data_IF_821392696323
#
_entry.id   IF_821392696323
#
_cell.length_a   1.000
_cell.length_b   1.000
_cell.length_c   1.000
_cell.angle_alpha   90.00
_cell.angle_beta   90.00
_cell.angle_gamma   90.00
#
_symmetry.space_group_name_H-M   'P 1'
#
loop_
_entity.id
_entity.type
_entity.pdbx_description
1 polymer ?
#
# COMPACT_ATOMS: atom_id res chain seq x y z
N UNK A 1 -22.34 -11.83 -30.27
CA UNK A 1 -21.11 -12.74 -30.39
C UNK A 1 -21.63 -13.59 -29.24
N UNK A 2 -21.62 -15.54 -29.34
CA UNK A 2 -21.86 -15.78 -27.86
C UNK A 2 -20.06 -15.25 -26.81
N UNK A 3 -19.98 -15.21 -26.04
CA UNK A 3 -19.19 -14.99 -24.90
C UNK A 3 -18.75 -16.83 -24.71
N UNK A 4 -17.12 -16.75 -24.67
CA UNK A 4 -16.63 -17.76 -24.50
C UNK A 4 -17.01 -18.45 -23.08
N UNK A 5 -17.74 -19.59 -23.13
CA UNK A 5 -18.15 -20.09 -21.50
C UNK A 5 -16.95 -20.13 -20.95
N UNK A 6 -15.76 -19.74 -21.10
CA UNK A 6 -14.84 -19.43 -19.74
C UNK A 6 -15.32 -19.40 -18.22
N UNK A 7 -15.39 -20.33 -17.32
CA UNK A 7 -15.89 -20.35 -15.93
C UNK A 7 -15.07 -18.91 -15.58
N UNK A 8 -13.80 -18.18 -15.46
CA UNK A 8 -13.41 -17.03 -15.47
C UNK A 8 -12.50 -16.28 -16.30
N UNK A 9 -13.12 -15.12 -16.55
CA UNK A 9 -12.01 -14.01 -17.30
C UNK A 9 -10.69 -14.79 -17.65
N UNK A 10 -9.76 -15.61 -16.71
CA UNK A 10 -8.49 -15.59 -16.66
C UNK A 10 -8.24 -17.19 -17.73
N UNK A 11 -8.98 -17.70 -17.37
CA UNK A 11 -9.64 -18.96 -18.27
C UNK A 11 -9.35 -18.39 -19.59
N UNK A 12 -10.32 -17.41 -20.22
CA UNK A 12 -9.48 -17.45 -22.05
C UNK A 12 -8.18 -16.85 -22.12
N UNK A 13 -7.84 -17.56 -23.16
CA UNK A 13 -6.11 -17.83 -23.14
C UNK A 13 -5.51 -16.20 -23.59
N UNK A 14 -6.59 -15.67 -24.42
CA UNK A 14 -6.30 -14.38 -24.72
C UNK A 14 -5.97 -13.15 -23.92
N UNK A 15 -6.62 -13.93 -23.09
CA UNK A 15 -6.66 -12.96 -21.45
C UNK A 15 -5.24 -12.81 -20.94
N UNK A 16 -4.76 -14.16 -20.88
CA UNK A 16 -3.73 -14.42 -20.32
C UNK A 16 -2.66 -14.03 -21.21
N UNK A 17 -2.41 -14.14 -22.12
CA UNK A 17 -1.47 -13.27 -23.61
C UNK A 17 -1.18 -11.50 -23.38
N UNK A 18 -2.60 -11.41 -23.06
CA UNK A 18 -2.23 -9.98 -23.40
C UNK A 18 -1.97 -9.10 -21.52
N UNK A 19 -2.17 -10.16 -20.65
CA UNK A 19 -1.98 -9.81 -19.09
C UNK A 19 0.02 -9.81 -19.16
N UNK A 20 0.21 -11.75 -19.94
CA UNK A 20 1.44 -11.49 -20.04
C UNK A 20 2.07 -10.82 -20.58
N UNK A 21 1.99 -10.22 -21.88
CA UNK A 21 2.89 -9.57 -22.64
C UNK A 21 2.97 -7.75 -21.97
N UNK A 22 1.37 -7.25 -21.46
CA UNK A 22 1.59 -6.15 -20.52
C UNK A 22 2.72 -6.17 -19.25
N UNK A 23 3.05 -7.20 -18.21
CA UNK A 23 3.86 -7.82 -17.24
C UNK A 23 5.05 -7.86 -18.00
N UNK A 24 5.63 -8.46 -19.26
CA UNK A 24 6.71 -8.91 -19.84
C UNK A 24 7.58 -7.39 -20.11
N UNK A 25 6.44 -6.11 -21.37
CA UNK A 25 6.78 -5.21 -21.60
C UNK A 25 7.29 -4.36 -20.24
N UNK A 26 6.73 -4.49 -18.89
CA UNK A 26 6.87 -3.29 -17.66
C UNK A 26 8.34 -4.25 -17.33
N UNK A 27 8.32 -5.32 -17.30
CA UNK A 27 9.73 -5.81 -16.81
C UNK A 27 10.93 -5.65 -17.61
N UNK A 28 11.03 -5.39 -18.72
CA UNK A 28 11.64 -5.23 -19.95
C UNK A 28 12.38 -3.55 -19.54
N UNK A 29 11.03 -3.33 -19.55
CA UNK A 29 11.46 -1.55 -19.51
C UNK A 29 12.06 -1.50 -18.07
N UNK A 30 11.65 -2.45 -17.03
CA UNK A 30 11.96 -1.96 -15.41
C UNK A 30 13.79 -2.18 -15.66
N UNK A 31 14.16 -3.17 -16.47
CA UNK A 31 15.66 -3.52 -16.68
C UNK A 31 16.41 -2.36 -17.75
N UNK A 32 15.62 -2.14 -18.67
CA UNK A 32 16.09 -1.55 -19.87
C UNK A 32 16.08 0.02 -19.35
N UNK A 33 15.49 0.16 -18.54
CA UNK A 33 15.68 2.00 -18.21
C UNK A 33 17.34 1.88 -17.00
N UNK A 34 17.34 1.18 -15.90
CA UNK A 34 19.05 1.07 -15.52
C UNK A 34 19.69 0.94 -16.32
N UNK A 35 19.37 -0.29 -17.09
CA UNK A 35 20.41 -0.69 -18.25
C UNK A 35 21.34 0.62 -19.27
N UNK A 36 20.25 1.58 -19.67
CA UNK A 36 20.65 2.48 -20.29
C UNK A 36 21.24 3.49 -19.71
N UNK A 37 20.53 4.10 -18.04
CA UNK A 37 21.37 4.87 -17.60
C UNK A 37 22.80 4.26 -17.34
N UNK A 38 23.11 3.40 -17.00
CA UNK A 38 24.48 2.98 -16.59
C UNK A 38 25.42 2.85 -17.99
N UNK A 39 24.66 2.17 -19.01
CA UNK A 39 25.31 2.81 -20.38
C UNK A 39 25.89 4.39 -21.02
N UNK A 40 24.85 5.12 -20.71
CA UNK A 40 24.90 6.67 -20.57
C UNK A 40 26.26 6.59 -19.61
N UNK A 41 26.17 6.77 -18.14
CA UNK A 41 26.64 7.24 -17.35
C UNK A 41 28.74 6.38 -17.58
N UNK A 42 28.43 5.39 -18.05
CA UNK A 42 29.78 4.55 -18.68
C UNK A 42 30.36 5.16 -19.86
N UNK A 43 29.51 6.03 -21.09
CA UNK A 43 30.01 6.48 -22.02
C UNK A 43 30.25 8.04 -21.63
N UNK A 44 29.26 8.62 -20.39
CA UNK A 44 30.02 9.79 -20.26
C UNK A 44 31.28 10.14 -19.58
N UNK A 45 31.82 8.79 -18.88
CA UNK A 45 32.77 8.66 -17.69
C UNK A 45 34.31 7.81 -18.84
N UNK A 46 34.33 7.43 -19.70
CA UNK A 46 35.07 6.54 -20.24
C UNK A 46 35.07 7.06 -21.83
N UNK A 47 34.41 7.88 -22.69
CA UNK A 47 34.36 8.29 -23.83
C UNK A 47 34.63 9.89 -23.97
N UNK A 48 34.50 10.69 -23.21
CA UNK A 48 34.32 11.74 -22.98
C UNK A 48 34.99 12.24 -21.92
N UNK A 49 36.37 12.65 -21.68
CA UNK A 49 36.59 13.63 -20.39
C UNK A 49 35.74 14.72 -20.23
N UNK A 50 35.19 15.06 -21.50
CA UNK A 50 34.89 16.38 -21.05
C UNK A 50 33.58 16.42 -20.22
N UNK A 51 33.06 17.67 -19.47
CA UNK A 51 31.96 17.17 -18.30
C UNK A 51 30.27 17.89 -18.93
N UNK A 52 30.70 18.71 -20.27
CA UNK A 52 29.13 18.75 -20.76
C UNK A 52 28.09 18.03 -20.96
N UNK A 53 29.17 16.28 -21.54
CA UNK A 53 28.11 15.33 -22.10
C UNK A 53 27.19 15.06 -20.74
N UNK A 54 27.72 15.09 -19.32
CA UNK A 54 27.03 15.12 -18.65
C UNK A 54 25.60 15.36 -18.26
N UNK A 55 26.13 16.78 -18.60
CA UNK A 55 24.54 17.27 -18.80
C UNK A 55 23.26 17.76 -20.04
N UNK A 56 23.64 16.58 -21.01
CA UNK A 56 23.00 16.15 -21.84
C UNK A 56 21.95 14.82 -21.24
N UNK A 57 23.27 14.07 -20.57
CA UNK A 57 22.56 12.73 -19.60
C UNK A 57 21.73 12.61 -18.61
N UNK A 58 21.96 14.13 -17.56
CA UNK A 58 20.85 14.51 -16.56
C UNK A 58 19.25 14.17 -16.81
N UNK A 59 18.77 15.08 -17.64
CA UNK A 59 17.74 14.80 -18.38
C UNK A 59 17.00 13.01 -18.44
N UNK A 60 17.99 12.41 -19.27
CA UNK A 60 17.53 11.47 -19.94
C UNK A 60 17.78 10.18 -18.41
N UNK A 61 18.72 10.57 -17.44
CA UNK A 61 18.81 9.54 -16.23
C UNK A 61 17.37 10.59 -15.04
N UNK A 62 16.80 11.64 -14.81
CA UNK A 62 15.55 11.98 -14.37
C UNK A 62 14.49 11.35 -15.11
N UNK A 63 14.56 10.67 -16.25
CA UNK A 63 13.43 10.24 -16.67
C UNK A 63 13.93 9.11 -16.49
N UNK A 64 15.01 8.27 -17.02
CA UNK A 64 15.16 7.11 -16.26
C UNK A 64 14.37 6.64 -15.04
N UNK A 65 14.72 7.34 -14.33
CA UNK A 65 14.49 7.63 -12.49
C UNK A 65 13.00 6.95 -12.32
N UNK A 66 12.55 8.56 -12.56
CA UNK A 66 10.89 8.70 -13.05
C UNK A 66 10.00 7.69 -13.48
N UNK A 67 10.51 6.61 -14.33
CA UNK A 67 10.15 5.94 -15.12
C UNK A 67 10.29 4.59 -14.54
N UNK A 68 11.42 4.62 -13.60
CA UNK A 68 11.19 3.46 -12.87
C UNK A 68 10.38 3.56 -11.67
N UNK A 69 10.21 4.34 -10.92
CA UNK A 69 9.07 4.57 -10.07
C UNK A 69 7.80 4.78 -10.57
N UNK A 70 7.59 5.09 -11.94
CA UNK A 70 6.22 4.91 -12.37
C UNK A 70 6.23 3.14 -12.65
N UNK A 71 7.12 2.49 -12.77
CA UNK A 71 7.68 0.93 -13.29
C UNK A 71 6.64 -0.42 -12.26
N UNK A 72 7.34 0.50 -11.27
CA UNK A 72 7.37 -0.27 -9.61
C UNK A 72 5.59 -0.22 -9.43
N UNK A 73 5.13 1.43 -9.56
CA UNK A 73 3.84 1.51 -9.13
C UNK A 73 2.48 0.17 -10.19
N UNK A 74 3.11 -0.14 -10.99
CA UNK A 74 2.23 -1.27 -12.05
C UNK A 74 1.93 -2.22 -11.38
N UNK A 75 2.52 -3.19 -10.77
CA UNK A 75 3.18 -4.11 -10.26
C UNK A 75 1.86 -4.50 -8.97
N UNK A 76 2.10 -3.91 -8.34
CA UNK A 76 0.81 -3.85 -7.56
C UNK A 76 -0.65 -3.94 -8.04
N UNK A 77 -1.07 -3.16 -9.19
CA UNK A 77 -2.39 -2.98 -10.02
C UNK A 77 -2.25 -4.05 -11.35
N UNK A 78 -1.15 -4.68 -11.66
CA UNK A 78 -1.48 -6.01 -12.67
C UNK A 78 -1.76 -6.94 -11.64
N UNK A 79 -1.06 -7.20 -10.56
CA UNK A 79 -1.69 -8.49 -10.15
C UNK A 79 -2.74 -8.33 -9.48
N UNK A 80 -3.43 -7.16 -8.74
CA UNK A 80 -5.09 -7.19 -8.81
C UNK A 80 -5.98 -7.23 -9.77
N UNK A 81 -5.29 -6.89 -11.43
CA UNK A 81 -6.07 -7.45 -12.16
C UNK A 81 -6.31 -8.79 -12.97
N UNK A 82 -5.44 -9.39 -12.39
CA UNK A 82 -4.95 -11.01 -12.38
C UNK A 82 -6.20 -11.62 -11.19
N UNK A 83 -6.15 -11.06 -10.39
CA UNK A 83 -7.15 -11.84 -9.47
C UNK A 83 -8.65 -11.60 -9.77
N UNK A 84 -8.86 -10.30 -10.21
CA UNK A 84 -10.41 -9.97 -10.41
C UNK A 84 -10.39 -11.55 -11.68
N UNK A 85 -9.87 -11.31 -12.89
CA UNK A 85 -9.86 -12.09 -14.62
C UNK A 85 -10.00 -13.61 -13.54
N UNK A 86 -9.18 -13.77 -12.17
CA UNK A 86 -9.53 -15.22 -11.81
C UNK A 86 -10.85 -15.50 -11.18
N UNK A 87 -11.40 -14.39 -10.60
CA UNK A 87 -12.63 -14.51 -9.87
C UNK A 87 -13.85 -13.91 -10.27
N UNK A 88 -13.96 -13.23 -11.68
CA UNK A 88 -15.12 -13.02 -12.43
C UNK A 88 -15.08 -13.68 -13.90
N UNK A 89 -16.12 -13.74 -14.22
CA UNK A 89 -16.16 -14.51 -16.32
C UNK A 89 -15.91 -12.85 -16.52
N UNK A 90 -15.82 -12.97 -18.14
CA UNK A 90 -15.88 -11.83 -18.73
C UNK A 90 -17.31 -11.83 -20.01
N UNK A 91 -17.17 -10.60 -19.50
CA UNK A 91 -18.98 -9.79 -19.46
C UNK A 91 -18.72 -8.87 -20.71
N UNK A 92 -19.46 -9.17 -22.02
CA UNK A 92 -19.42 -8.24 -23.19
C UNK A 92 -20.48 -7.62 -23.34
N UNK A 93 -20.26 -5.85 -22.66
CA UNK A 93 -21.15 -4.81 -22.58
C UNK A 93 -21.19 -3.65 -23.70
N UNK A 94 -22.40 -3.87 -24.64
CA UNK A 94 -22.52 -2.45 -25.86
C UNK A 94 -23.41 -1.32 -25.21
N UNK A 95 -22.81 -0.41 -25.94
CA UNK A 95 -23.36 0.90 -25.34
C UNK A 95 -23.32 1.41 -24.13
N UNK A 96 -22.52 0.74 -23.42
CA UNK A 96 -21.80 1.45 -21.88
C UNK A 96 -21.72 2.91 -21.97
N UNK A 97 -22.47 3.76 -21.15
CA UNK A 97 -22.53 4.64 -20.93
C UNK A 97 -21.10 5.30 -20.46
N UNK A 98 -20.48 6.38 -20.77
CA UNK A 98 -18.95 6.99 -20.45
C UNK A 98 -18.96 8.47 -20.26
N UNK A 99 -17.83 9.14 -19.76
CA UNK A 99 -17.65 10.39 -19.76
C UNK A 99 -16.52 10.92 -19.40
N UNK A 100 -16.38 12.08 -19.80
CA UNK A 100 -14.87 12.95 -18.77
C UNK A 100 -15.28 13.94 -17.85
N UNK A 101 -14.63 14.12 -16.79
CA UNK A 101 -15.32 14.69 -15.58
C UNK A 101 -15.98 14.44 -14.40
N UNK A 102 -17.01 15.14 -13.92
CA UNK A 102 -17.96 15.37 -12.59
C UNK A 102 -19.02 14.01 -13.17
N UNK A 103 -19.08 13.12 -12.44
CA UNK A 103 -20.61 12.26 -12.49
C UNK A 103 -21.05 12.48 -11.16
N UNK A 104 -22.50 12.58 -11.08
CA UNK A 104 -23.56 12.55 -10.57
C UNK A 104 -23.49 11.91 -8.74
N UNK A 105 -23.35 10.26 -9.51
CA UNK A 105 -23.13 8.95 -8.45
C UNK A 105 -21.66 8.92 -8.36
N UNK A 106 -20.53 9.59 -8.60
CA UNK A 106 -19.37 9.44 -8.34
C UNK A 106 -18.42 10.46 -7.36
N UNK A 107 -17.83 9.29 -6.37
CA UNK A 107 -17.02 9.95 -5.05
C UNK A 107 -16.04 10.73 -6.02
N UNK A 108 -15.48 10.19 -6.65
CA UNK A 108 -13.74 11.24 -7.48
C UNK A 108 -14.62 11.14 -9.07
N UNK A 109 -14.04 13.27 -8.97
CA UNK A 109 -13.71 13.23 -10.72
C UNK A 109 -12.91 13.22 -11.22
N UNK A 110 -13.14 12.54 -12.56
CA UNK A 110 -12.28 11.74 -13.66
C UNK A 110 -13.09 11.04 -14.77
N UNK A 111 -12.54 10.03 -15.43
CA UNK A 111 -12.82 8.95 -16.48
C UNK A 111 -13.57 8.34 -15.92
N UNK A 112 -14.78 8.23 -16.20
CA UNK A 112 -16.04 6.81 -15.57
C UNK A 112 -16.50 6.07 -16.85
N UNK A 113 -17.14 5.09 -16.15
CA UNK A 113 -17.96 3.69 -16.96
C UNK A 113 -19.24 3.48 -16.18
N UNK A 114 -20.02 3.98 -16.55
CA UNK A 114 -21.73 3.39 -15.64
C UNK A 114 -22.16 1.94 -15.89
N UNK A 115 -22.56 1.38 -14.81
CA UNK A 115 -22.16 -0.31 -15.12
C UNK A 115 -23.47 -0.35 -14.06
N UNK A 116 -24.41 -1.25 -14.74
CA UNK A 116 -25.57 -1.88 -13.72
C UNK A 116 -25.53 -2.45 -12.53
N UNK A 117 -26.32 -2.02 -11.34
CA UNK A 117 -26.09 -3.06 -10.37
C UNK A 117 -26.40 -4.62 -10.03
N UNK A 118 -25.76 -5.56 -10.18
CA UNK A 118 -26.14 -6.81 -10.37
C UNK A 118 -27.21 -7.47 -8.69
N UNK A 119 -27.07 -6.20 -8.12
CA UNK A 119 -28.56 -6.64 -7.45
C UNK A 119 -30.12 -6.18 -7.94
N UNK A 120 -29.15 -4.66 -8.45
CA UNK A 120 -30.72 -3.87 -8.38
C UNK A 120 -30.48 -3.38 -9.65
N UNK A 121 -31.09 -4.11 -11.09
CA UNK A 121 -30.55 -3.38 -12.73
C UNK A 121 -31.23 -2.24 -12.50
N UNK A 122 -31.89 -1.15 -12.34
CA UNK A 122 -31.89 0.20 -12.33
C UNK A 122 -31.36 1.09 -12.11
N UNK A 123 -30.43 0.83 -10.38
CA UNK A 123 -29.56 1.18 -10.19
C UNK A 123 -28.48 1.05 -10.96
N UNK A 124 -27.28 2.31 -11.17
CA UNK A 124 -26.21 2.29 -11.95
C UNK A 124 -25.04 2.90 -11.15
N UNK A 125 -23.95 2.18 -10.81
CA UNK A 125 -22.99 2.62 -10.58
C UNK A 125 -22.00 2.86 -11.52
N UNK A 126 -20.68 4.03 -11.48
CA UNK A 126 -20.24 4.66 -11.56
C UNK A 126 -18.99 4.32 -11.36
N UNK A 127 -18.08 3.99 -12.37
CA UNK A 127 -16.67 3.05 -11.80
C UNK A 127 -15.51 4.08 -12.51
N UNK A 128 -14.98 4.85 -11.62
CA UNK A 128 -14.34 5.75 -12.14
C UNK A 128 -12.54 5.45 -12.18
N UNK A 129 -11.76 6.04 -13.03
CA UNK A 129 -10.35 5.69 -13.02
C UNK A 129 -9.19 6.25 -12.46
N UNK A 130 -9.34 6.24 -11.06
CA UNK A 130 -9.12 7.00 -9.67
C UNK A 130 -7.46 7.19 -9.98
N UNK A 131 -6.74 6.57 -11.17
CA UNK A 131 -5.40 6.23 -11.42
C UNK A 131 -5.26 6.87 -12.94
N UNK A 132 -4.28 7.97 -12.70
CA UNK A 132 -4.26 8.18 -14.62
C UNK A 132 -3.33 7.50 -15.50
N UNK A 133 -2.71 6.43 -15.27
CA UNK A 133 -1.61 5.02 -15.44
C UNK A 133 -2.45 4.81 -16.70
N UNK A 134 -2.02 5.28 -18.02
CA UNK A 134 -2.28 4.66 -19.05
C UNK A 134 -3.57 5.42 -19.33
N UNK A 135 -4.67 5.85 -19.01
CA UNK A 135 -5.65 6.37 -19.10
C UNK A 135 -5.76 7.24 -20.32
N UNK A 136 -5.09 7.88 -20.89
CA UNK A 136 -4.72 9.02 -21.87
C UNK A 136 -5.42 8.00 -23.35
N UNK A 137 -4.95 6.86 -23.57
CA UNK A 137 -5.26 5.97 -24.55
C UNK A 137 -7.14 5.86 -24.37
N UNK A 138 -7.85 5.61 -23.26
CA UNK A 138 -9.41 5.15 -22.91
C UNK A 138 -10.02 6.97 -23.05
N UNK A 139 -9.25 7.98 -22.45
CA UNK A 139 -9.94 9.56 -22.59
C UNK A 139 -9.83 9.74 -24.31
N UNK A 140 -9.00 9.47 -24.60
CA UNK A 140 -9.76 9.06 -26.28
C UNK A 140 -10.69 9.14 -27.18
N UNK A 141 -11.50 8.05 -26.63
CA UNK A 141 -12.31 7.02 -26.87
C UNK A 141 -13.34 6.79 -25.89
N UNK A 142 -13.59 7.85 -24.64
CA UNK A 142 -14.70 7.75 -24.15
C UNK A 142 -15.67 8.88 -24.30
N UNK A 143 -17.39 8.73 -23.81
CA UNK A 143 -17.95 9.91 -24.35
C UNK A 143 -17.12 11.32 -23.87
N UNK A 144 -17.03 12.31 -24.78
CA UNK A 144 -16.68 13.83 -24.31
C UNK A 144 -17.28 14.81 -25.71
N UNK A 145 -17.05 16.28 -25.50
CA UNK A 145 -17.05 17.26 -26.57
C UNK A 145 -16.21 17.12 -27.91
N UNK A 146 -15.27 15.92 -28.11
CA UNK A 146 -14.38 16.02 -28.77
C UNK A 146 -14.07 14.43 -29.36
N UNK A 147 -15.03 13.43 -28.84
CA UNK A 147 -14.69 12.15 -28.92
C UNK A 147 -15.31 11.61 -30.33
N UNK A 148 -14.83 11.28 -31.23
CA UNK A 148 -15.55 10.65 -32.70
C UNK A 148 -15.84 9.54 -32.61
N UNK A 149 -17.57 9.21 -33.44
CA UNK A 149 -17.74 7.70 -33.22
C UNK A 149 -16.99 6.63 -33.57
N UNK A 150 -15.89 7.32 -34.23
CA UNK A 150 -15.03 5.76 -35.36
C UNK A 150 -14.06 5.64 -33.81
N UNK A 151 -13.57 6.31 -32.75
CA UNK A 151 -12.74 5.91 -31.54
C UNK A 151 -13.61 5.34 -30.20
N UNK A 152 -15.01 5.71 -30.36
CA UNK A 152 -15.79 5.22 -29.71
C UNK A 152 -15.90 3.33 -30.18
N UNK A 153 -16.08 3.60 -31.08
CA UNK A 153 -16.41 1.99 -32.00
C UNK A 153 -15.33 1.22 -31.75
N UNK A 154 -14.40 2.05 -30.97
CA UNK A 154 -12.72 0.90 -30.61
C UNK A 154 -12.60 0.13 -29.30
N UNK A 155 -13.57 1.06 -28.37
CA UNK A 155 -13.97 0.35 -26.80
C UNK A 155 -15.42 -0.52 -26.97
N UNK A 156 -15.69 -0.93 -28.32
CA UNK A 156 -17.15 -1.60 -28.37
C UNK A 156 -17.16 -2.82 -29.24
N UNK A 157 -17.37 -3.90 -28.47
CA UNK A 157 -18.26 -3.81 -27.12
C UNK A 157 -16.94 -3.95 -25.98
N UNK A 158 -17.38 -3.84 -24.86
CA UNK A 158 -16.67 -3.37 -23.53
C UNK A 158 -16.62 -4.83 -23.03
N UNK A 159 -15.21 -5.11 -23.00
CA UNK A 159 -15.16 -6.80 -22.21
C UNK A 159 -14.91 -5.59 -20.48
N UNK A 160 -15.98 -6.89 -20.00
CA UNK A 160 -15.78 -6.16 -18.07
C UNK A 160 -15.89 -7.49 -17.63
N UNK A 161 -14.60 -7.38 -16.52
CA UNK A 161 -14.92 -8.33 -15.63
C UNK A 161 -14.55 -8.44 -14.21
N UNK A 162 -15.78 -8.52 -13.34
CA UNK A 162 -15.66 -7.99 -12.27
C UNK A 162 -16.97 -7.40 -11.52
N UNK A 163 -17.35 -6.49 -10.43
CA UNK A 163 -18.51 -6.45 -9.99
C UNK A 163 -18.36 -5.07 -9.89
N UNK A 164 -18.93 -4.20 -10.30
CA UNK A 164 -18.95 -2.29 -10.43
C UNK A 164 -19.48 -1.99 -9.25
N UNK A 165 -20.04 -3.06 -7.87
CA UNK A 165 -20.16 -2.57 -6.58
C UNK A 165 -18.55 -2.15 -5.84
N UNK A 166 -17.31 -3.21 -6.44
CA UNK A 166 -16.32 -3.24 -5.54
C UNK A 166 -15.10 -2.88 -6.46
N UNK A 167 -14.85 -3.64 -7.93
CA UNK A 167 -13.48 -3.91 -8.22
C UNK A 167 -13.97 -4.67 -9.98
N UNK A 168 -13.20 -3.72 -10.80
CA UNK A 168 -13.48 -4.42 -12.07
C UNK A 168 -11.99 -4.42 -13.01
N UNK A 169 -12.12 -5.17 -13.75
CA UNK A 169 -11.01 -5.04 -14.84
C UNK A 169 -12.20 -4.52 -16.62
N UNK A 170 -12.00 -3.72 -17.19
CA UNK A 170 -12.35 -3.32 -18.38
C UNK A 170 -11.18 -3.37 -19.50
N UNK A 171 -11.60 -3.74 -20.41
CA UNK A 171 -10.59 -4.72 -21.96
C UNK A 171 -11.32 -3.57 -23.16
N UNK A 172 -10.36 -3.17 -23.85
CA UNK A 172 -10.70 -2.68 -25.59
C UNK A 172 -11.17 -4.04 -25.91
N UNK A 173 -11.73 -4.36 -26.85
CA UNK A 173 -11.55 -5.55 -28.27
C UNK A 173 -10.18 -5.45 -28.83
N UNK A 174 -10.12 -6.00 -29.23
CA UNK A 174 -8.47 -6.51 -30.27
C UNK A 174 -9.50 -6.39 -31.23
N UNK A 175 -8.41 -6.19 -32.63
CA UNK A 175 -8.54 -6.33 -33.75
C UNK A 175 -9.07 -7.36 -34.09
N UNK A 176 -10.33 -7.20 -34.88
CA UNK A 176 -11.43 -8.43 -34.95
C UNK A 176 -12.24 -9.06 -33.52
N UNK A 177 -12.48 -7.89 -32.78
CA UNK A 177 -13.19 -8.25 -31.47
C UNK A 177 -12.95 -9.28 -30.86
N UNK A 178 -12.35 -10.58 -31.00
CA UNK A 178 -11.84 -11.65 -30.27
C UNK A 178 -11.10 -11.28 -29.24
N UNK A 179 -10.33 -10.38 -28.90
CA UNK A 179 -9.49 -10.97 -27.59
C UNK A 179 -9.40 -9.68 -26.87
N UNK A 180 -9.26 -9.76 -25.68
CA UNK A 180 -9.23 -8.48 -24.90
C UNK A 180 -7.67 -7.49 -25.09
N UNK A 181 -8.18 -6.33 -25.55
CA UNK A 181 -6.68 -5.99 -24.92
C UNK A 181 -7.02 -4.80 -24.18
N UNK A 182 -5.61 -3.80 -24.44
CA UNK A 182 -5.42 -2.71 -23.07
C UNK A 182 -6.58 -2.75 -21.60
N UNK A 183 -5.83 -4.22 -20.93
CA UNK A 183 -6.98 -4.30 -19.70
C UNK A 183 -6.36 -2.59 -18.39
N UNK A 184 -7.19 -2.38 -18.02
CA UNK A 184 -7.60 -1.38 -17.01
C UNK A 184 -7.95 -1.89 -15.88
N UNK A 185 -8.08 -1.43 -14.84
CA UNK A 185 -8.27 -2.14 -13.26
C UNK A 185 -9.17 -0.97 -13.04
N UNK A 186 -10.29 -0.69 -12.51
CA UNK A 186 -11.29 -0.26 -12.02
C UNK A 186 -11.36 -0.43 -10.85
N UNK A 187 -11.90 0.54 -9.75
CA UNK A 187 -12.40 0.32 -8.36
C UNK A 187 -13.13 1.23 -7.58
N UNK A 188 -14.12 1.35 -6.92
CA UNK A 188 -14.90 1.55 -5.99
C UNK A 188 -13.50 2.08 -4.46
N UNK A 189 -13.49 3.52 -3.81
CA UNK A 189 -12.09 3.54 -3.39
C UNK A 189 -12.67 2.73 -2.06
N UNK A 190 -13.81 2.61 -1.72
CA UNK A 190 -13.81 1.57 -0.63
C UNK A 190 -13.89 -0.08 -0.57
N UNK A 191 -13.61 0.01 -1.88
CA UNK A 191 -12.71 -1.33 -1.88
C UNK A 191 -11.64 -1.58 -1.69
N UNK A 192 -10.76 -0.83 -2.14
CA UNK A 192 -9.15 -0.39 -1.40
C UNK A 192 -8.94 0.33 -0.05
N UNK A 193 -9.74 1.23 -0.29
CA UNK A 193 -9.16 2.53 1.01
C UNK A 193 -10.25 2.35 1.87
N UNK A 194 -9.72 1.17 3.29
CA UNK A 194 -10.55 1.10 4.53
C UNK A 194 -11.16 2.05 5.30
N UNK A 195 -10.84 3.61 5.47
CA UNK A 195 -10.97 4.04 5.44
C UNK A 195 -12.50 5.45 5.28
N UNK A 196 -12.60 4.39 3.80
CA UNK A 196 -13.90 4.84 2.96
C UNK A 196 -15.19 4.20 3.54
N UNK A 197 -16.20 4.84 4.12
CA UNK A 197 -17.43 3.64 4.32
C UNK A 197 -17.80 3.05 2.78
N UNK A 198 -17.82 2.02 2.99
CA UNK A 198 -17.94 1.24 2.06
C UNK A 198 -20.17 1.31 1.73
N UNK A 199 -20.24 1.61 0.34
CA UNK A 199 -21.55 1.31 0.34
C UNK A 199 -22.22 0.06 0.28
N UNK A 200 -23.24 0.12 1.18
CA UNK A 200 -24.06 -1.35 1.29
C UNK A 200 -24.38 -1.97 0.07
N UNK A 201 -24.77 -1.53 -1.36
CA UNK A 201 -25.02 -1.65 -2.52
C UNK A 201 -25.90 -2.96 -2.73
N UNK A 202 -26.67 -3.66 -1.72
CA UNK A 202 -27.36 -4.55 -1.57
C UNK A 202 -26.24 -6.04 -1.84
N UNK A 203 -25.11 -6.05 -1.73
CA UNK A 203 -24.04 -6.93 -1.54
C UNK A 203 -24.07 -8.04 -0.70
N UNK A 204 -24.83 -9.28 -1.26
CA UNK A 204 -24.99 -10.32 -0.30
C UNK A 204 -23.35 -10.76 -0.24
N UNK A 205 -23.39 -12.05 1.04
CA UNK A 205 -22.73 -12.44 1.60
C UNK A 205 -21.28 -13.28 0.81
N UNK A 206 -21.89 -13.94 -0.60
CA UNK A 206 -21.01 -14.83 -1.24
C UNK A 206 -20.32 -13.41 -2.66
N UNK A 207 -21.25 -12.27 -2.66
CA UNK A 207 -20.30 -11.56 -3.41
C UNK A 207 -19.53 -10.41 -2.74
N UNK A 208 -19.62 -10.43 -1.65
CA UNK A 208 -18.50 -9.96 -0.36
C UNK A 208 -17.21 -11.45 -0.56
N UNK A 209 -17.67 -11.88 -0.29
CA UNK A 209 -16.24 -13.63 -0.61
C UNK A 209 -15.50 -13.37 -1.61
N UNK A 210 -16.41 -13.76 -3.15
CA UNK A 210 -15.70 -12.93 -4.52
C UNK A 210 -15.44 -12.09 -4.53
N UNK A 211 -15.43 -10.87 -4.02
CA UNK A 211 -14.58 -9.56 -3.97
C UNK A 211 -13.26 -9.70 -3.22
N UNK A 212 -13.39 -10.34 -1.79
CA UNK A 212 -12.08 -10.41 -1.61
C UNK A 212 -11.43 -11.40 -1.71
N UNK A 213 -11.99 -11.92 -2.15
CA UNK A 213 -11.17 -13.55 -3.33
C UNK A 213 -10.13 -12.66 -4.54
N UNK A 214 -10.65 -11.66 -4.89
CA UNK A 214 -10.66 -10.68 -6.51
C UNK A 214 -9.60 -9.77 -5.28
N UNK A 215 -9.47 -9.13 -4.15
CA UNK A 215 -8.40 -8.34 -3.61
C UNK A 215 -9.04 -7.13 -2.97
N UNK A 216 -10.82 -7.71 -3.17
CA UNK A 216 -11.06 -6.33 -2.43
C UNK A 216 -11.23 -6.29 -0.53
N UNK A 217 -11.10 -5.07 -0.30
CA UNK A 217 -11.34 -4.51 1.21
C UNK A 217 -12.71 -4.38 1.70
N UNK A 218 -13.56 -5.43 1.58
CA UNK A 218 -14.64 -5.32 2.07
C UNK A 218 -14.85 -6.16 3.70
N UNK A 219 -15.43 -4.90 4.66
CA UNK A 219 -15.75 -5.57 6.12
C UNK A 219 -16.39 -5.98 5.61
N UNK A 220 -16.71 -7.19 6.44
CA UNK A 220 -18.02 -8.01 6.86
C UNK A 220 -18.94 -7.35 7.98
N UNK A 221 -19.62 -6.84 8.04
CA UNK A 221 -20.49 -6.33 8.67
C UNK A 221 -20.87 -6.79 10.07
N UNK A 222 -21.21 -7.90 9.91
CA UNK A 222 -20.89 -9.10 11.31
C UNK A 222 -19.96 -8.81 12.32
N UNK A 223 -19.15 -8.02 12.46
CA UNK A 223 -18.25 -7.71 13.95
C UNK A 223 -17.76 -6.70 13.92
N UNK A 224 -18.63 -5.57 13.80
CA UNK A 224 -18.50 -4.25 14.40
C UNK A 224 -19.42 -4.91 15.94
N UNK A 225 -18.37 -5.16 16.79
CA UNK A 225 -19.36 -5.35 18.20
C UNK A 225 -20.10 -3.95 18.24
N UNK A 226 -21.23 -4.06 18.07
CA UNK A 226 -21.96 -3.13 19.65
C UNK A 226 -21.48 -3.35 20.48
N UNK A 227 -20.67 -2.72 20.94
CA UNK A 227 -19.60 -3.13 21.95
C UNK A 227 -21.08 -2.13 22.75
N UNK A 228 -21.49 -3.06 23.19
CA UNK A 228 -22.87 -2.58 24.81
C UNK A 228 -21.93 -1.16 24.92
N UNK A 229 -22.05 0.00 24.97
CA UNK A 229 -21.33 1.07 25.49
C UNK A 229 -21.78 1.39 27.41
N UNK A 230 -22.89 0.16 27.68
CA UNK A 230 -23.11 0.00 28.96
C UNK A 230 -22.09 -0.87 30.48
N UNK A 231 -21.36 -1.77 29.44
CA UNK A 231 -20.04 -2.39 29.92
C UNK A 231 -18.87 -1.91 30.35
N UNK A 232 -18.44 -1.06 29.36
CA UNK A 232 -17.04 -0.41 29.93
C UNK A 232 -17.25 1.20 30.52
N UNK A 233 -18.26 1.08 31.87
CA UNK A 233 -18.10 1.60 33.20
C UNK A 233 -17.58 1.05 34.05
N UNK A 234 -17.14 -0.05 34.11
CA UNK A 234 -16.42 -0.37 35.12
C UNK A 234 -14.58 0.39 35.33
N UNK A 235 -14.64 1.56 35.72
CA UNK A 235 -13.33 2.11 36.26
C UNK A 235 -12.29 2.35 35.85
N UNK A 236 -11.83 2.14 34.87
CA UNK A 236 -11.23 3.34 33.69
C UNK A 236 -11.02 4.96 33.99
N UNK A 237 -10.14 5.03 35.02
CA UNK A 237 -10.26 6.71 35.11
C UNK A 237 -9.88 7.28 33.63
N UNK A 238 -10.48 7.68 32.68
CA UNK A 238 -11.50 8.51 31.98
C UNK A 238 -10.05 9.48 31.87
N UNK A 239 -8.87 9.11 31.23
CA UNK A 239 -7.51 9.90 31.17
C UNK A 239 -8.29 11.30 30.08
N UNK A 240 -8.43 12.06 30.42
CA UNK A 240 -8.50 13.56 29.69
C UNK A 240 -8.20 13.43 28.48
N UNK A 241 -7.47 12.91 27.83
CA UNK A 241 -7.13 13.22 26.36
C UNK A 241 -7.83 11.88 25.63
N UNK A 242 -8.40 10.56 26.23
CA UNK A 242 -9.06 10.01 25.31
C UNK A 242 -10.43 10.12 24.35
N UNK A 243 -10.78 10.99 24.48
CA UNK A 243 -11.74 11.45 23.07
C UNK A 243 -10.87 12.97 22.23
N UNK A 244 -9.43 13.22 22.07
CA UNK A 244 -8.75 14.07 21.57
C UNK A 244 -8.32 13.17 20.35
N UNK A 245 -8.18 13.49 19.15
CA UNK A 245 -6.83 13.29 18.79
C UNK A 245 -5.33 12.78 19.12
N UNK A 246 -5.12 11.50 18.77
CA UNK A 246 -3.56 10.88 19.49
C UNK A 246 -2.74 11.78 19.30
N UNK A 247 -2.30 12.53 18.31
CA UNK A 247 -1.66 13.92 17.84
C UNK A 247 -1.38 14.63 19.11
N UNK A 248 -2.51 15.25 19.81
CA UNK A 248 -2.31 16.03 20.79
C UNK A 248 -1.91 16.04 21.71
N UNK A 249 -1.86 14.84 22.32
CA UNK A 249 -1.04 13.78 23.42
C UNK A 249 0.42 14.36 23.09
N UNK A 250 1.22 15.24 24.08
CA UNK A 250 1.88 15.82 23.70
C UNK A 250 3.18 14.88 23.20
N UNK A 251 3.74 14.12 24.40
CA UNK A 251 4.69 12.88 23.56
C UNK A 251 4.69 12.34 22.65
N UNK A 252 3.29 12.13 21.93
CA UNK A 252 2.93 11.56 20.60
C UNK A 252 3.19 12.33 19.47
N UNK A 253 2.81 13.46 19.93
CA UNK A 253 3.00 14.66 18.65
C UNK A 253 4.14 15.35 18.64
N UNK A 254 5.54 15.56 19.22
CA UNK A 254 6.48 15.77 19.65
C UNK A 254 7.62 14.62 18.89
N UNK A 255 7.04 13.17 19.23
CA UNK A 255 7.53 12.00 18.31
C UNK A 255 7.68 12.00 16.88
N UNK A 256 6.04 12.47 16.90
CA UNK A 256 5.82 12.64 15.64
C UNK A 256 6.69 13.39 14.46
N UNK A 257 6.54 14.96 15.06
CA UNK A 257 7.20 15.97 14.56
C UNK A 257 8.42 15.38 14.20
N UNK A 258 9.84 15.31 15.05
CA UNK A 258 11.22 15.17 15.37
C UNK A 258 10.70 13.99 14.42
N UNK A 259 10.28 12.91 13.94
CA UNK A 259 10.30 11.64 12.65
C UNK A 259 10.75 12.45 11.59
N UNK A 260 9.33 12.88 11.42
CA UNK A 260 9.15 13.68 9.72
C UNK A 260 10.37 15.03 9.83
N UNK A 261 10.25 15.44 10.87
CA UNK A 261 11.62 16.83 10.43
C UNK A 261 13.03 16.20 9.99
N UNK A 262 13.45 14.95 11.28
CA UNK A 262 14.65 14.21 10.27
C UNK A 262 14.38 13.86 9.57
N UNK A 263 13.48 12.69 8.82
CA UNK A 263 13.36 12.63 7.38
C UNK A 263 13.14 13.50 6.31
N UNK A 264 12.87 14.41 6.67
CA UNK A 264 13.18 15.92 5.57
C UNK A 264 14.54 16.31 5.87
N UNK A 265 15.45 17.01 6.49
CA UNK A 265 16.28 16.99 7.06
C UNK A 265 17.49 16.25 5.98
N UNK A 266 17.01 14.75 6.47
CA UNK A 266 17.90 13.69 5.42
C UNK A 266 17.66 14.04 3.93
N UNK A 267 16.39 14.12 3.55
CA UNK A 267 16.19 13.79 2.13
C UNK A 267 16.56 15.30 1.46
N UNK A 268 16.46 16.35 1.88
CA UNK A 268 16.61 17.94 1.38
C UNK A 268 17.71 18.28 1.94
N UNK A 269 18.25 18.49 3.28
CA UNK A 269 19.67 18.64 3.31
C UNK A 269 20.92 18.06 3.28
N UNK A 270 20.72 16.94 3.79
CA UNK A 270 21.96 15.71 3.75
C UNK A 270 22.16 15.12 2.28
N UNK A 271 21.21 14.29 1.72
CA UNK A 271 21.52 14.08 0.58
C UNK A 271 21.75 14.92 -0.66
N UNK A 272 21.25 16.21 -0.67
CA UNK A 272 21.60 17.08 -1.83
C UNK A 272 22.77 17.20 -1.44
N UNK A 273 23.21 17.39 0.26
CA UNK A 273 24.90 18.54 -0.03
C UNK A 273 25.76 16.81 -0.03
N UNK A 274 25.42 15.82 0.15
CA UNK A 274 26.06 14.75 -0.35
C UNK A 274 26.29 14.29 -1.40
N UNK A 275 25.75 14.92 -2.73
CA UNK A 275 25.79 14.78 -4.29
C UNK A 275 26.56 16.03 -4.57
N UNK A 276 26.12 17.05 -3.74
CA UNK A 276 26.62 18.43 -4.23
C UNK A 276 28.23 18.88 -4.12
N UNK A 277 28.05 18.26 -3.00
CA UNK A 277 29.64 18.31 -2.63
C UNK A 277 31.11 17.90 -3.50
N UNK A 278 30.84 15.94 -3.66
CA UNK A 278 31.55 15.86 -4.43
C UNK A 278 31.41 16.14 -5.94
N UNK A 279 30.20 16.69 -6.25
CA UNK A 279 29.98 17.18 -7.63
C UNK A 279 31.05 18.36 -7.94
N UNK A 280 31.04 19.43 -6.98
CA UNK A 280 31.47 20.48 -6.66
C UNK A 280 32.94 20.86 -7.15
N UNK A 281 33.48 19.17 -6.30
CA UNK A 281 34.82 19.32 -6.80
C UNK A 281 35.66 18.57 -7.52
N UNK A 282 34.67 17.43 -7.92
CA UNK A 282 35.06 16.93 -9.23
C UNK A 282 35.14 18.25 -10.44
N UNK A 283 34.56 19.04 -10.38
CA UNK A 283 33.56 20.05 -11.25
C UNK A 283 35.06 21.09 -11.31
N UNK A 284 35.52 21.07 -10.39
CA UNK A 284 36.96 22.26 -10.11
C UNK A 284 38.22 21.45 -11.03
N UNK A 285 38.03 20.49 -11.10
CA UNK A 285 38.88 19.57 -11.87
C UNK A 285 39.86 18.77 -11.08
N UNK A 286 39.26 18.43 -10.23
CA UNK A 286 40.37 17.56 -9.22
C UNK A 286 39.61 15.71 -9.53
N UNK A 287 40.20 15.25 -10.38
CA UNK A 287 39.96 13.78 -10.73
C UNK A 287 40.11 12.96 -9.56
N UNK A 288 40.37 13.07 -8.41
CA UNK A 288 40.55 12.15 -7.13
C UNK A 288 39.17 11.65 -6.80
N UNK A 289 38.18 12.64 -6.75
CA UNK A 289 36.80 12.81 -6.61
C UNK A 289 35.96 12.00 -7.42
N UNK A 290 36.23 11.39 -8.29
CA UNK A 290 35.60 10.65 -9.76
C UNK A 290 35.16 9.15 -9.29
N UNK A 291 35.72 8.43 -8.13
CA UNK A 291 35.58 7.52 -7.55
C UNK A 291 34.54 7.84 -6.54
N UNK A 292 34.70 8.66 -5.31
CA UNK A 292 34.08 8.51 -4.98
C UNK A 292 31.86 9.16 -5.16
N UNK A 293 32.18 10.23 -6.65
CA UNK A 293 30.96 10.34 -7.12
C UNK A 293 30.59 8.99 -7.52
N UNK A 294 31.20 8.30 -8.76
CA UNK A 294 30.46 6.94 -8.95
C UNK A 294 29.99 5.77 -7.40
N UNK A 295 30.75 5.92 -6.42
CA UNK A 295 30.22 5.46 -5.48
C UNK A 295 28.71 5.94 -4.83
N UNK A 296 28.94 7.55 -5.03
CA UNK A 296 27.75 8.12 -4.54
C UNK A 296 26.49 8.08 -5.54
N UNK A 297 26.63 8.00 -6.62
CA UNK A 297 25.58 7.88 -8.13
C UNK A 297 25.24 6.43 -8.01
N UNK A 298 25.56 5.47 -7.14
CA UNK A 298 25.15 4.19 -7.05
C UNK A 298 24.81 3.85 -6.16
N UNK A 299 24.78 4.90 -4.48
CA UNK A 299 23.96 4.80 -3.31
C UNK A 299 23.15 5.49 -2.96
N UNK A 300 23.17 6.76 -3.93
CA UNK A 300 21.58 7.54 -3.78
C UNK A 300 20.58 6.71 -4.52
N UNK A 301 20.42 5.97 -5.15
CA UNK A 301 18.98 5.35 -5.49
C UNK A 301 18.99 3.83 -4.43
N UNK A 302 19.60 3.67 -3.78
CA UNK A 302 19.23 2.43 -3.18
C UNK A 302 18.88 3.30 -2.10
N UNK A 303 19.40 4.32 -1.63
CA UNK A 303 19.23 4.93 -0.33
C UNK A 303 18.12 5.93 -0.10
N UNK A 304 18.05 6.49 -1.11
CA UNK A 304 16.92 8.04 -1.25
C UNK A 304 15.55 7.42 -1.02
N UNK A 305 15.24 6.36 -1.87
CA UNK A 305 13.86 5.54 -2.02
C UNK A 305 13.66 4.88 -0.36
N UNK A 306 15.00 4.12 0.60
CA UNK A 306 14.47 3.93 1.68
C UNK A 306 13.41 5.41 2.45
N UNK A 307 14.86 6.34 2.40
CA UNK A 307 13.92 7.68 3.25
C UNK A 307 12.48 8.33 2.66
N UNK A 308 12.80 8.01 1.02
CA UNK A 308 11.18 8.57 1.09
C UNK A 308 10.00 7.54 1.51
N UNK A 309 10.64 6.56 1.54
CA UNK A 309 9.56 5.58 2.27
C UNK A 309 9.35 5.34 3.70
N UNK A 310 10.41 6.11 4.56
CA UNK A 310 10.49 6.30 6.22
C UNK A 310 9.21 7.29 6.22
N UNK A 311 9.69 8.63 5.63
CA UNK A 311 9.18 9.82 5.71
C UNK A 311 7.52 9.74 5.18
N UNK A 312 7.13 8.75 4.34
CA UNK A 312 5.57 8.23 3.49
C UNK A 312 5.21 7.27 5.14
N UNK A 313 5.69 6.55 5.82
CA UNK A 313 5.39 5.99 6.70
C UNK A 313 5.00 6.72 7.70
N UNK A 314 6.19 7.71 8.46
CA UNK A 314 5.97 8.67 9.12
C UNK A 314 4.53 9.58 9.02
N UNK A 315 4.35 10.48 7.77
CA UNK A 315 3.27 10.72 7.40
C UNK A 315 1.81 10.28 7.84
N UNK A 316 1.71 8.91 7.11
CA UNK A 316 0.51 7.96 7.33
C UNK A 316 0.67 7.75 8.60
N UNK A 317 1.42 7.88 9.43
CA UNK A 317 1.38 7.75 11.10
C UNK A 317 0.79 8.96 11.81
N UNK A 318 1.01 10.00 10.95
CA UNK A 318 0.65 11.02 11.30
C UNK A 318 -0.99 11.36 11.29
N UNK A 319 -1.39 10.98 10.19
CA UNK A 319 -2.41 11.48 9.31
C UNK A 319 -3.50 10.34 10.21
N UNK A 320 -2.92 8.71 10.61
CA UNK A 320 -3.96 8.13 11.86
C UNK A 320 -4.10 8.74 12.92
N UNK A 321 -2.52 9.24 13.37
CA UNK A 321 -2.89 10.01 14.97
C UNK A 321 -3.60 11.05 14.78
N UNK A 322 -3.93 12.05 13.77
CA UNK A 322 -4.48 12.96 13.62
C UNK A 322 -5.86 12.76 13.49
N UNK A 323 -6.36 11.85 13.24
CA UNK A 323 -7.65 11.24 12.77
C UNK A 323 -8.78 10.17 14.06
N UNK A 324 -7.76 9.67 14.71
CA UNK A 324 -7.99 8.89 15.87
C UNK A 324 -7.66 9.22 16.94
N UNK A 325 -8.41 8.75 18.09
CA UNK A 325 -8.25 9.04 19.71
C UNK A 325 -7.08 8.03 19.92
N UNK A 326 -6.57 8.10 21.39
CA UNK A 326 -5.52 7.03 21.96
C UNK A 326 -6.96 6.09 22.88
N UNK A 327 -6.70 5.08 22.12
CA UNK A 327 -7.73 3.58 23.00
C UNK A 327 -6.95 2.82 23.67
N UNK A 328 -6.89 2.45 24.84
CA UNK A 328 -6.23 1.74 25.94
C UNK A 328 -6.83 0.10 25.39
N UNK A 329 -5.81 -0.97 24.62
CA UNK A 329 -6.43 -2.12 24.40
C UNK A 329 -5.33 -2.90 25.14
N UNK A 330 -6.30 -4.09 25.64
CA UNK A 330 -5.62 -5.47 25.88
C UNK A 330 -4.74 -6.30 25.00
N UNK A 331 -3.14 -6.32 25.58
CA UNK A 331 -2.85 -7.03 24.85
C UNK A 331 -1.75 -8.22 25.45
N UNK A 332 -1.73 -8.83 24.76
CA UNK A 332 -0.70 -10.55 24.89
C UNK A 332 0.55 -10.32 24.37
N UNK A 333 1.56 -10.41 24.63
CA UNK A 333 3.05 -10.34 23.53
C UNK A 333 3.40 -11.93 23.41
N UNK A 334 2.84 -12.44 22.48
CA UNK A 334 3.01 -13.72 21.92
C UNK A 334 4.40 -14.01 21.11
N UNK A 335 5.05 -15.22 22.09
CA UNK A 335 6.15 -15.89 21.28
C UNK A 335 6.28 -16.23 19.53
N UNK A 336 7.12 -15.74 19.19
CA UNK A 336 6.74 -16.21 17.53
C UNK A 336 8.16 -17.09 17.38
N UNK A 337 7.70 -18.74 17.40
CA UNK A 337 8.56 -19.94 16.91
C UNK A 337 9.70 -19.33 15.88
N UNK A 338 9.07 -18.76 14.81
CA UNK A 338 10.37 -18.07 13.91
C UNK A 338 10.91 -17.13 13.77
N UNK A 339 10.97 -16.70 15.00
CA UNK A 339 12.24 -15.45 15.17
C UNK A 339 13.25 -16.19 16.40
N UNK A 340 14.16 -17.21 15.79
CA UNK A 340 14.72 -18.17 16.92
C UNK A 340 15.42 -17.50 17.56
N UNK A 341 14.64 -17.05 18.86
CA UNK A 341 14.77 -16.81 20.44
C UNK A 341 16.83 -17.02 20.37
N UNK A 342 17.49 -16.16 20.16
CA UNK A 342 18.84 -15.99 20.99
C UNK A 342 18.11 -14.89 21.71
N UNK A 343 17.31 -15.15 23.22
CA UNK A 343 17.70 -14.10 24.29
C UNK A 343 19.05 -14.06 24.30
N UNK A 344 19.50 -13.09 23.87
CA UNK A 344 21.01 -12.41 24.65
C UNK A 344 20.66 -12.49 25.77
N UNK A 345 21.01 -13.65 26.88
CA UNK A 345 20.99 -13.17 28.20
C UNK A 345 21.93 -12.07 28.52
N UNK A 346 21.25 -11.14 28.43
CA UNK A 346 21.97 -9.53 29.00
C UNK A 346 21.60 -9.94 30.61
N UNK A 347 21.91 -10.80 31.24
CA UNK A 347 22.09 -11.28 32.84
C UNK A 347 22.77 -10.28 33.90
N UNK A 348 23.33 -9.98 32.85
CA UNK A 348 24.62 -9.26 33.47
C UNK A 348 24.93 -7.68 33.65
N UNK A 349 23.85 -6.85 33.25
CA UNK A 349 23.97 -5.76 33.24
C UNK A 349 22.31 -4.93 33.78
N UNK A 350 20.89 -5.40 34.08
CA UNK A 350 19.90 -5.31 34.70
C UNK A 350 18.98 -4.58 33.70
N UNK A 351 19.38 -4.39 32.53
CA UNK A 351 18.89 -4.38 31.73
C UNK A 351 17.38 -5.36 31.07
N UNK A 352 16.44 -4.68 31.10
CA UNK A 352 14.89 -5.02 31.14
C UNK A 352 15.07 -6.13 29.43
N UNK A 353 14.73 -7.12 29.44
CA UNK A 353 14.71 -8.29 28.20
C UNK A 353 13.82 -7.68 27.24
N UNK A 354 13.81 -6.89 26.19
CA UNK A 354 13.06 -6.38 24.94
C UNK A 354 12.94 -7.45 23.68
N UNK A 355 10.96 -7.96 23.52
CA UNK A 355 11.37 -8.66 22.99
C UNK A 355 10.30 -8.45 21.23
N UNK A 356 10.93 -8.95 20.49
CA UNK A 356 10.00 -8.67 18.96
C UNK A 356 8.97 -8.60 19.18
N UNK A 357 8.40 -7.27 18.71
CA UNK A 357 6.79 -6.93 19.09
C UNK A 357 5.59 -7.57 18.56
N UNK A 358 5.50 -8.88 18.63
CA UNK A 358 4.23 -9.66 18.11
C UNK A 358 3.41 -10.34 19.61
N UNK A 359 2.54 -9.41 18.95
CA UNK A 359 1.17 -8.28 20.00
C UNK A 359 -0.29 -9.21 19.24
N UNK A 360 -1.19 -10.13 20.17
CA UNK A 360 -2.11 -10.42 20.17
C UNK A 360 -3.00 -9.49 20.79
N UNK A 361 -4.03 -8.66 20.06
CA UNK A 361 -4.67 -7.87 20.74
C UNK A 361 -6.00 -8.82 21.43
N UNK A 362 -6.39 -8.60 22.68
CA UNK A 362 -7.71 -9.12 23.10
C UNK A 362 -8.87 -8.53 22.42
N UNK A 363 -9.86 -9.66 22.53
CA UNK A 363 -11.25 -8.95 21.63
C UNK A 363 -11.46 -9.53 20.37
N UNK A 364 -9.91 -9.13 19.15
CA UNK A 364 -9.73 -8.92 18.31
C UNK A 364 -9.18 -10.42 17.54
N UNK A 365 -8.99 -11.01 18.07
CA UNK A 365 -8.20 -12.59 17.97
C UNK A 365 -6.94 -12.33 16.95
N UNK A 366 -6.44 -11.36 16.47
CA UNK A 366 -5.53 -11.16 14.98
C UNK A 366 -4.13 -10.95 16.31
N UNK A 367 -3.02 -11.16 15.49
CA UNK A 367 -1.39 -11.25 15.85
C UNK A 367 -1.26 -9.93 14.93
N UNK A 368 -0.82 -9.13 15.44
CA UNK A 368 0.07 -8.51 14.87
C UNK A 368 1.49 -7.94 15.52
N UNK A 369 2.42 -7.42 14.34
CA UNK A 369 3.60 -7.06 14.24
C UNK A 369 3.82 -5.94 14.08
N UNK A 370 5.32 -5.28 14.57
CA UNK A 370 5.73 -3.76 14.19
C UNK A 370 5.85 -3.65 13.16
N UNK A 371 5.75 -2.81 12.32
CA UNK A 371 6.22 -1.71 11.45
C UNK A 371 6.57 -1.07 10.97
N UNK A 372 7.56 -0.35 10.12
CA UNK A 372 8.92 -1.63 9.15
C UNK A 372 9.86 -1.84 10.01
N UNK A 373 10.10 -1.81 11.26
CA UNK A 373 11.48 -2.42 11.66
C UNK A 373 10.84 -3.53 13.17
N UNK A 374 11.63 -3.89 13.23
CA UNK A 374 11.65 -5.16 14.48
C UNK A 374 11.97 -4.27 15.78
N UNK A 375 10.54 -4.40 16.28
CA UNK A 375 10.27 -2.94 17.83
C UNK A 375 10.18 -4.08 18.62
N UNK A 376 11.35 -4.08 19.86
CA UNK A 376 11.37 -4.47 20.89
C UNK A 376 10.56 -3.85 22.17
N UNK A 377 9.47 -4.74 22.36
CA UNK A 377 8.66 -4.17 23.48
C UNK A 377 8.88 -5.14 24.77
N UNK A 378 8.62 -4.48 26.00
CA UNK A 378 8.39 -5.41 27.31
C UNK A 378 7.83 -6.54 26.86
N UNK A 379 8.18 -7.44 27.54
CA UNK A 379 7.28 -8.73 27.76
C UNK A 379 5.91 -8.74 28.66
N UNK A 380 6.57 -7.85 29.96
CA UNK A 380 5.09 -7.07 30.92
C UNK A 380 3.89 -6.46 30.37
N UNK A 381 4.52 -5.89 29.25
CA UNK A 381 3.27 -5.14 28.90
C UNK A 381 2.05 -6.21 28.19
N UNK A 382 0.89 -5.58 29.14
CA UNK A 382 -0.45 -6.28 29.46
C UNK A 382 -1.26 -5.01 28.55
N UNK A 383 -1.09 -3.84 28.31
CA UNK A 383 -2.20 -2.58 27.99
C UNK A 383 -1.14 -2.05 26.71
N UNK A 384 -2.01 -1.53 25.33
CA UNK A 384 -0.86 -0.76 24.54
C UNK A 384 -1.92 0.82 24.00
N UNK A 385 -1.77 1.86 24.19
CA UNK A 385 -2.26 2.84 23.04
C UNK A 385 -2.40 2.23 21.97
N UNK A 386 -3.94 2.50 21.59
CA UNK A 386 -4.34 1.97 20.17
C UNK A 386 -4.85 3.13 19.65
N UNK A 387 -4.19 3.79 18.46
CA UNK A 387 -5.45 4.47 17.38
C UNK A 387 -5.32 3.82 15.95
N UNK A 388 -6.43 3.64 15.90
CA UNK A 388 -7.47 3.45 14.45
C UNK A 388 -7.59 2.18 14.71
N UNK A 389 -8.10 0.85 13.45
CA UNK A 389 -8.75 -0.01 14.40
C UNK A 389 -7.30 -1.26 13.96
N UNK A 390 -7.78 -1.94 14.66
CA UNK A 390 -6.41 -3.03 14.60
C UNK A 390 -7.05 -3.70 13.93
N UNK A 391 -5.88 -4.13 12.69
CA UNK A 391 -5.67 -4.91 11.34
C UNK A 391 -5.54 -3.81 10.55
N UNK A 392 -6.17 -2.35 10.60
CA UNK A 392 -6.27 -1.57 9.26
C UNK A 392 -4.83 -0.94 9.02
N UNK A 393 -3.90 -1.19 9.72
CA UNK A 393 -2.82 -0.31 10.08
C UNK A 393 -2.70 0.85 11.03
N UNK A 394 -3.40 0.27 11.90
CA UNK A 394 -3.20 1.36 13.70
C UNK A 394 -2.27 1.02 14.18
N UNK A 395 -1.60 2.27 14.42
CA UNK A 395 -0.58 3.05 15.55
C UNK A 395 -0.92 2.77 16.57
N UNK A 396 0.15 2.06 17.19
CA UNK A 396 -0.10 1.69 18.56
C UNK A 396 1.34 3.12 19.39
N UNK A 397 1.26 2.36 20.99
CA UNK A 397 2.26 3.28 21.25
C UNK A 397 2.31 2.53 23.12
N UNK A 398 3.26 2.13 23.43
CA UNK A 398 3.38 1.53 24.96
C UNK A 398 2.75 2.93 25.93
N UNK A 399 2.68 2.37 26.98
CA UNK A 399 1.98 3.54 28.44
C UNK A 399 3.03 4.84 28.48
N UNK A 400 2.27 5.64 28.31
CA UNK A 400 3.16 6.93 28.13
C UNK A 400 3.08 7.93 26.66
N UNK A 401 2.85 6.57 25.64
CA UNK A 401 2.52 8.08 24.48
C UNK A 401 3.76 8.36 23.38
N UNK A 402 5.21 8.01 24.12
CA UNK A 402 5.97 9.02 23.42
C UNK A 402 6.38 8.32 22.20
N UNK A 403 6.03 7.14 21.19
CA UNK A 403 6.87 6.07 20.66
C UNK A 403 6.00 5.52 20.07
N UNK A 404 4.98 6.06 19.19
CA UNK A 404 4.10 5.53 17.75
C UNK A 404 4.78 4.53 16.96
N UNK A 405 4.48 3.29 16.78
CA UNK A 405 4.77 2.78 15.46
C UNK A 405 3.41 1.66 14.58
N UNK A 406 3.50 1.37 13.56
CA UNK A 406 2.40 0.64 13.14
C UNK A 406 2.50 -0.98 13.33
N UNK A 407 1.27 -0.95 13.46
CA UNK A 407 1.12 -2.39 13.51
C UNK A 407 0.31 -3.12 12.48
N UNK A 408 1.24 -4.28 11.94
CA UNK A 408 0.60 -5.11 10.69
C UNK A 408 0.16 -6.10 10.78
N UNK A 409 -0.48 -6.88 10.17
CA UNK A 409 -0.47 -8.06 10.56
C UNK A 409 0.31 -9.24 10.47
N UNK A 410 0.94 -10.14 11.32
CA UNK A 410 1.68 -11.12 11.04
C UNK A 410 1.04 -12.49 10.57
N UNK A 411 2.12 -12.90 9.70
CA UNK A 411 1.89 -13.40 8.68
C UNK A 411 2.85 -15.04 8.89
N UNK A 412 3.50 -15.02 10.33
CA UNK A 412 3.95 -16.74 10.45
C UNK A 412 3.14 -17.17 11.14
N UNK A 413 3.29 -18.71 11.06
CA UNK A 413 2.70 -19.61 11.85
C UNK A 413 2.98 -19.11 13.47
N UNK A 414 2.06 -18.93 14.31
CA UNK A 414 1.98 -18.87 16.09
C UNK A 414 2.15 -20.21 15.99
N UNK A 415 3.14 -20.91 16.65
CA UNK A 415 3.41 -22.38 16.65
C UNK A 415 2.25 -22.74 18.13
N UNK A 416 1.38 -23.42 18.02
CA UNK A 416 0.17 -23.90 19.30
C UNK A 416 1.56 -23.61 20.72
N UNK A 417 1.25 -22.83 21.02
CA UNK A 417 2.29 -22.59 22.21
C UNK A 417 1.34 -22.51 23.08
N UNK A 418 1.39 -23.44 23.79
CA UNK A 418 0.43 -24.37 25.20
C UNK A 418 0.12 -23.02 25.79
N UNK A 419 -0.86 -22.68 25.88
CA UNK A 419 -1.42 -21.98 26.65
C UNK A 419 -1.38 -22.43 28.20
N UNK A 420 0.10 -22.83 28.44
CA UNK A 420 0.34 -22.66 30.06
C UNK A 420 0.17 -21.51 30.91
N UNK A 421 -0.51 -21.14 31.84
CA UNK A 421 -0.28 -20.00 32.21
C UNK A 421 0.63 -19.94 32.82
N UNK A 422 1.55 -18.69 32.84
CA UNK A 422 3.12 -18.29 33.30
C UNK A 422 2.33 -18.01 34.67
N UNK A 423 1.47 -18.82 35.50
CA UNK A 423 2.18 -18.77 37.03
C UNK A 423 2.97 -18.53 37.51
N UNK A 424 3.88 -17.33 37.83
CA UNK A 424 4.58 -17.20 38.40
C UNK A 424 4.28 -17.19 40.29
N UNK A 425 3.64 -18.55 40.54
CA UNK A 425 3.49 -18.75 41.88
C UNK A 425 5.04 -18.91 42.44
N UNK A 426 5.27 -17.73 43.09
CA UNK A 426 6.66 -17.55 43.59
C UNK A 426 6.08 -18.53 44.90
N UNK A 427 7.30 -19.71 44.98
CA UNK A 427 7.38 -20.61 45.94
C UNK A 427 8.06 -20.00 46.93
N UNK A 428 7.12 -19.78 47.93
CA UNK A 428 7.30 -19.48 49.48
C UNK A 428 8.47 -20.28 49.94
N UNK A 429 9.76 -19.97 49.59
CA UNK A 429 10.80 -20.33 50.40
C UNK A 429 10.28 -19.96 52.30
N UNK A 430 9.95 -20.84 52.63
CA UNK A 430 9.90 -21.36 53.68
C UNK A 430 11.43 -21.09 54.56
N UNK A 431 11.41 -20.18 55.08
CA UNK A 431 13.10 -20.28 55.82
C UNK A 431 13.01 -21.13 56.90
N UNK A 432 13.54 -22.11 57.63
CA UNK A 432 13.68 -23.01 59.09
C UNK A 432 13.73 -22.18 60.19
#
# INVERSE_FOLDING_TARGET
>A
MQSPTCPTAWDHPPTRHAWMRHMVMNVVGLIAWPGVWVALLFVSTSTYPSNWILWIFIPYSLYGLYRLRVQFTYFPQAFRMRRVLRAYPWQFLEGVPSGLGKHSGARDDGMWFEFRNPADAEEKIPLVFIRPQRSYWWMRRLDGPRTRPRLRAQIEPLWFAGDPRFLAVVAAPGRGGRAPKRLHFLYQRPAIDIQCVPDSWGATPADLDRARRAGARVDTPSSTPTVDEADVQGGTERLPWASQPALKHPPTGQAIRRRVIRQMVLLFAVWPAFVLIPLLLAAGGNHRFIPIMVRIVVLVPIAVPFHIWALVTALRMHRVLSTHSWRLVECEVVRSAAHGWRLKDESSAGREVRVPAVLRIRGHGTVLTATPFKRYVSPRITHLWCAGAPGVGAVVSEPGGARPFRLAKYKGTIGAATTAPVTGERAQVSEP
#
